data_IF_246317668676
#
_entry.id   IF_246317668676
#
_cell.length_a   1.000
_cell.length_b   1.000
_cell.length_c   1.000
_cell.angle_alpha   90.00
_cell.angle_beta   90.00
_cell.angle_gamma   90.00
#
_symmetry.space_group_name_H-M   'P 1'
#
loop_
_entity.id
_entity.type
_entity.pdbx_description
1 polymer ?
#
# COMPACT_ATOMS: atom_id res chain seq x y z
N UNK A 1 -12.84 13.55 -21.68
CA UNK A 1 -12.84 13.44 -20.13
C UNK A 1 -11.37 13.79 -20.04
N UNK A 2 -11.16 14.16 -18.46
CA UNK A 2 -9.86 14.44 -18.72
C UNK A 2 -9.00 13.22 -18.23
N UNK A 3 -7.46 13.39 -18.39
CA UNK A 3 -6.63 12.42 -18.56
C UNK A 3 -6.24 12.02 -17.10
N UNK A 4 -5.34 10.89 -16.01
CA UNK A 4 -5.09 10.76 -16.25
C UNK A 4 -4.17 10.24 -15.91
N UNK A 5 -3.13 10.28 -15.65
CA UNK A 5 -1.94 9.50 -16.39
C UNK A 5 -1.39 8.49 -15.25
N UNK A 6 -1.68 9.39 -14.02
CA UNK A 6 -1.12 8.74 -12.73
C UNK A 6 -2.44 8.27 -11.79
N UNK A 7 -2.83 7.66 -11.42
CA UNK A 7 -3.66 7.39 -9.94
C UNK A 7 -2.55 6.50 -9.01
N UNK A 8 -2.43 7.32 -7.49
CA UNK A 8 -1.86 6.67 -6.19
C UNK A 8 -2.97 6.56 -5.19
N UNK A 9 -3.24 5.60 -5.04
CA UNK A 9 -4.03 4.65 -4.18
C UNK A 9 -3.23 5.17 -2.91
N UNK A 10 -3.25 5.89 -2.53
CA UNK A 10 -2.59 6.29 -0.92
C UNK A 10 -3.98 6.69 0.17
N UNK A 11 -5.06 6.86 0.22
CA UNK A 11 -5.64 7.11 1.05
C UNK A 11 -5.67 5.92 2.03
N UNK A 12 -5.76 5.97 3.43
CA UNK A 12 -5.79 4.46 4.34
C UNK A 12 -6.01 5.08 5.54
N UNK A 13 -7.05 3.79 6.29
CA UNK A 13 -7.23 4.04 7.83
C UNK A 13 -6.35 2.75 9.12
N UNK A 14 -6.65 3.10 9.82
CA UNK A 14 -6.61 2.28 10.88
C UNK A 14 -7.52 2.52 11.67
N UNK A 15 -8.34 0.80 12.43
CA UNK A 15 -9.39 0.82 13.41
C UNK A 15 -8.69 -1.01 14.03
N UNK A 16 -7.82 0.08 14.70
CA UNK A 16 -7.26 -1.56 15.75
C UNK A 16 -7.98 -2.13 16.60
N UNK A 17 -7.49 -3.37 16.86
CA UNK A 17 -8.33 -4.33 18.19
C UNK A 17 -7.86 -5.45 18.00
N UNK A 18 -7.81 -6.07 19.02
CA UNK A 18 -7.22 -7.50 18.94
C UNK A 18 -8.66 -7.93 18.43
N UNK A 19 -8.15 -9.33 17.42
CA UNK A 19 -9.39 -10.21 16.50
C UNK A 19 -10.74 -10.53 18.20
N UNK A 20 -10.21 -11.09 19.01
CA UNK A 20 -11.37 -10.98 19.91
C UNK A 20 -12.30 -10.18 20.24
N UNK A 21 -11.73 -9.02 20.08
CA UNK A 21 -12.60 -7.94 20.40
C UNK A 21 -13.26 -7.59 19.31
N UNK A 22 -12.77 -6.97 18.03
CA UNK A 22 -12.66 -6.49 16.74
C UNK A 22 -14.06 -6.92 16.33
N UNK A 23 -15.04 -5.66 15.75
CA UNK A 23 -16.12 -5.51 15.37
C UNK A 23 -17.00 -5.67 14.03
N UNK A 24 -17.68 -5.45 13.19
CA UNK A 24 -18.49 -5.14 11.86
C UNK A 24 -17.65 -3.81 11.74
N UNK A 25 -17.92 -2.85 12.35
CA UNK A 25 -17.74 -1.62 11.60
C UNK A 25 -16.68 -1.44 12.01
N UNK A 26 -15.49 -1.84 12.40
CA UNK A 26 -13.86 -1.80 12.45
C UNK A 26 -13.42 -2.59 11.00
N UNK A 27 -14.26 -3.31 11.24
CA UNK A 27 -13.95 -4.64 9.78
C UNK A 27 -13.97 -3.48 8.49
N UNK A 28 -15.50 -3.17 8.56
CA UNK A 28 -16.16 -2.65 7.23
C UNK A 28 -15.49 -1.01 7.07
N UNK A 29 -15.23 -0.25 8.59
CA UNK A 29 -14.58 0.73 7.85
C UNK A 29 -13.09 0.74 7.10
N UNK A 30 -12.21 -0.20 7.31
CA UNK A 30 -11.02 -0.36 6.87
C UNK A 30 -10.87 -1.10 5.64
N UNK A 31 -12.51 -2.07 5.13
CA UNK A 31 -12.35 -2.65 4.21
C UNK A 31 -13.10 -1.45 2.98
N UNK A 32 -13.55 -0.88 3.34
CA UNK A 32 -14.59 0.58 2.57
C UNK A 32 -13.21 1.12 1.79
N UNK A 33 -12.12 1.89 2.92
CA UNK A 33 -11.10 3.02 2.22
C UNK A 33 -9.95 2.43 1.79
N UNK A 34 -9.46 1.08 2.75
CA UNK A 34 -8.43 0.65 2.06
C UNK A 34 -8.07 -0.34 0.80
N UNK A 35 -9.54 -0.89 1.03
CA UNK A 35 -9.28 -1.85 -0.44
C UNK A 35 -10.99 -1.76 -1.64
N UNK A 36 -11.30 -1.49 -1.00
CA UNK A 36 -13.11 -1.40 -1.94
C UNK A 36 -12.32 -0.32 -2.86
N UNK A 37 -12.35 0.66 -1.98
CA UNK A 37 -12.19 2.21 -3.02
C UNK A 37 -10.94 2.08 -3.99
N UNK A 38 -10.08 2.07 -3.49
CA UNK A 38 -8.76 1.80 -4.47
C UNK A 38 -8.73 0.75 -5.49
N UNK A 39 -10.04 0.01 -5.39
CA UNK A 39 -10.26 -1.31 -6.36
C UNK A 39 -11.27 -0.57 -7.55
N UNK A 40 -12.18 -0.24 -7.11
CA UNK A 40 -13.75 0.87 -7.39
C UNK A 40 -13.17 1.75 -8.39
N UNK A 41 -12.04 2.80 -7.88
CA UNK A 41 -11.62 3.98 -8.70
C UNK A 41 -10.31 3.26 -9.72
N UNK A 42 -9.82 2.61 -9.55
CA UNK A 42 -8.90 1.71 -10.22
C UNK A 42 -9.82 1.21 -11.77
N UNK A 43 -10.53 0.73 -11.05
CA UNK A 43 -11.63 -0.31 -12.30
C UNK A 43 -12.33 1.28 -12.93
N UNK A 44 -13.02 2.10 -12.24
CA UNK A 44 -13.74 2.83 -12.89
C UNK A 44 -12.62 3.67 -14.00
N UNK A 45 -12.01 4.28 -13.47
CA UNK A 45 -10.68 4.92 -14.06
C UNK A 45 -10.24 4.64 -15.57
N UNK A 46 -9.94 3.42 -15.34
CA UNK A 46 -9.75 2.28 -16.56
C UNK A 46 -10.59 2.19 -17.58
N UNK A 47 -11.91 1.78 -16.68
CA UNK A 47 -13.37 1.41 -17.81
C UNK A 47 -13.72 2.50 -18.63
N UNK A 48 -13.64 3.95 -17.99
CA UNK A 48 -13.91 5.00 -18.53
C UNK A 48 -12.98 5.60 -19.45
N UNK A 49 -11.92 4.75 -19.62
CA UNK A 49 -10.87 5.44 -20.13
C UNK A 49 -9.86 6.92 -19.71
N UNK A 50 -10.37 7.23 -18.77
CA UNK A 50 -9.60 8.37 -18.03
C UNK A 50 -7.94 7.79 -17.58
N UNK A 51 -7.96 7.14 -17.34
CA UNK A 51 -6.76 6.15 -17.43
C UNK A 51 -6.73 5.43 -18.46
N UNK A 52 -5.11 5.62 -19.33
CA UNK A 52 -5.13 4.52 -20.72
C UNK A 52 -3.75 4.31 -20.99
N UNK A 53 -3.49 4.02 -22.29
CA UNK A 53 -1.77 3.67 -22.38
C UNK A 53 -1.07 4.86 -21.96
N UNK A 54 -0.09 4.23 -21.30
CA UNK A 54 1.22 4.81 -20.50
C UNK A 54 0.76 5.20 -18.88
N UNK A 55 -0.49 4.87 -18.70
CA UNK A 55 -1.18 5.27 -17.45
C UNK A 55 -0.35 3.98 -16.11
N UNK A 56 0.06 4.76 -15.05
CA UNK A 56 0.63 4.57 -13.91
C UNK A 56 -0.50 4.13 -13.19
N UNK A 57 -0.86 3.03 -12.62
CA UNK A 57 -1.23 2.77 -11.04
C UNK A 57 -0.35 2.43 -9.98
N UNK A 58 -0.51 3.03 -8.81
CA UNK A 58 0.44 2.77 -7.51
C UNK A 58 -0.56 2.64 -6.19
N UNK A 59 -0.58 0.80 -5.34
CA UNK A 59 -1.63 1.16 -4.77
C UNK A 59 -0.01 0.89 -3.58
N UNK A 60 -0.97 1.45 -1.60
CA UNK A 60 -0.24 1.34 -0.78
C UNK A 60 -0.51 -0.24 0.22
N UNK A 61 0.21 -0.65 0.20
CA UNK A 61 0.43 -1.63 0.76
C UNK A 61 1.13 -1.62 1.81
N UNK A 62 1.69 -2.43 3.05
CA UNK A 62 2.46 -2.54 4.16
C UNK A 62 2.55 -3.76 4.34
N UNK A 63 4.06 -3.80 5.02
CA UNK A 63 4.65 -4.86 5.73
C UNK A 63 3.88 -5.79 6.62
N UNK A 64 2.59 -5.26 7.10
CA UNK A 64 1.45 -5.25 7.90
C UNK A 64 0.88 -6.84 6.85
N UNK A 65 0.82 -6.23 5.61
CA UNK A 65 -0.17 -6.65 4.49
C UNK A 65 0.91 -7.85 4.22
N UNK A 66 2.29 -8.38 4.61
CA UNK A 66 2.74 -9.40 3.95
C UNK A 66 3.13 -10.78 5.48
N UNK A 67 3.08 -9.61 6.38
CA UNK A 67 3.69 -10.79 7.66
C UNK A 67 2.52 -10.62 8.79
N UNK A 68 1.55 -9.76 8.33
CA UNK A 68 0.83 -9.72 9.78
C UNK A 68 0.69 -8.61 10.32
N UNK A 69 -0.11 -8.16 11.56
CA UNK A 69 0.51 -7.31 12.61
C UNK A 69 -0.59 -7.79 14.00
N UNK A 70 -0.47 -8.29 15.04
CA UNK A 70 -1.56 -8.16 16.02
C UNK A 70 -1.92 -7.18 16.02
N UNK A 71 -3.18 -7.51 16.26
CA UNK A 71 -4.24 -6.20 16.99
C UNK A 71 -5.13 -5.50 15.66
N UNK A 72 -4.40 -5.79 14.55
CA UNK A 72 -4.45 -5.34 13.12
C UNK A 72 -4.88 -6.35 12.04
N UNK A 73 -5.67 -7.10 12.12
CA UNK A 73 -6.33 -8.32 11.46
C UNK A 73 -7.08 -7.60 10.26
N UNK A 74 -8.03 -6.99 10.38
CA UNK A 74 -8.42 -5.65 9.52
C UNK A 74 -7.85 -4.68 8.14
N UNK A 75 -6.56 -4.39 8.90
CA UNK A 75 -5.70 -3.39 8.14
C UNK A 75 -4.44 -4.69 7.41
N UNK A 76 -4.31 -5.21 8.26
CA UNK A 76 -3.48 -6.13 7.26
C UNK A 76 -3.93 -7.34 5.89
N UNK A 77 -5.59 -7.72 6.52
CA UNK A 77 -5.81 -8.22 5.21
C UNK A 77 -5.90 -7.26 4.47
N UNK A 78 -6.48 -6.13 4.72
CA UNK A 78 -7.04 -4.52 3.28
C UNK A 78 -5.26 -4.78 2.62
N UNK A 79 -4.22 -4.51 3.50
CA UNK A 79 -3.25 -4.52 3.14
C UNK A 79 -2.08 -5.50 2.13
N UNK A 80 -2.85 -6.74 2.59
CA UNK A 80 -2.68 -8.27 1.68
C UNK A 80 -3.23 -7.93 0.46
N UNK A 81 -4.67 -7.76 0.67
CA UNK A 81 -5.59 -7.44 -0.48
C UNK A 81 -4.99 -6.35 -1.37
N UNK A 82 -4.22 -5.41 -1.21
CA UNK A 82 -3.87 -4.12 -1.95
C UNK A 82 -2.49 -5.48 -2.69
N UNK A 83 -1.83 -6.09 -2.49
CA UNK A 83 -1.07 -6.96 -3.28
C UNK A 83 -1.44 -7.67 -3.94
N UNK A 84 -2.54 -8.42 -3.90
CA UNK A 84 -3.68 -9.15 -4.68
C UNK A 84 -4.13 -8.88 -5.71
N UNK A 85 -4.78 -7.38 -5.34
CA UNK A 85 -5.44 -6.34 -5.84
C UNK A 85 -4.01 -6.29 -7.20
N UNK A 86 -2.91 -5.84 -7.20
CA UNK A 86 -1.60 -5.36 -7.84
C UNK A 86 -1.49 -6.56 -8.86
N UNK A 87 -1.15 -7.90 -8.25
CA UNK A 87 -0.98 -8.99 -9.21
C UNK A 87 -2.05 -9.69 -9.81
N UNK A 88 -3.65 -9.31 -9.51
CA UNK A 88 -4.07 -9.68 -10.32
C UNK A 88 -4.90 -8.54 -11.58
N UNK A 89 -4.43 -7.53 -11.40
CA UNK A 89 -5.06 -6.54 -12.26
C UNK A 89 -3.75 -6.37 -13.30
N UNK A 90 -2.56 -7.05 -13.06
CA UNK A 90 -1.16 -6.33 -13.98
C UNK A 90 -1.90 -7.10 -15.37
N UNK A 91 -1.80 -8.18 -15.44
CA UNK A 91 -2.37 -8.95 -16.93
C UNK A 91 -2.99 -8.35 -17.92
N UNK A 92 -4.19 -7.76 -17.35
CA UNK A 92 -5.36 -7.27 -17.64
C UNK A 92 -5.36 -5.66 -18.18
N UNK A 93 -4.22 -4.79 -17.30
CA UNK A 93 -3.65 -3.24 -17.43
C UNK A 93 -2.80 -3.33 -18.39
N UNK A 94 -1.92 -4.50 -18.28
CA UNK A 94 -0.96 -4.50 -19.41
C UNK A 94 -1.07 -4.88 -20.79
N UNK A 95 -2.47 -5.32 -20.57
CA UNK A 95 -2.91 -5.26 -21.88
C UNK A 95 -3.73 -3.83 -22.95
N UNK A 96 -3.98 -3.08 -21.81
CA UNK A 96 -3.84 -1.61 -22.29
C UNK A 96 -3.09 -1.09 -22.03
N UNK A 97 -1.75 -1.01 -21.97
CA UNK A 97 -0.48 -0.20 -22.00
C UNK A 97 -0.81 0.66 -20.54
N UNK A 98 -1.21 -0.29 -19.68
CA UNK A 98 -0.84 0.49 -17.80
C UNK A 98 -0.13 -0.58 -16.90
N UNK A 99 0.51 0.04 -16.23
CA UNK A 99 1.48 -0.80 -15.38
C UNK A 99 0.36 -0.37 -13.95
N UNK A 100 1.07 -1.14 -13.01
CA UNK A 100 -0.13 -1.17 -11.48
C UNK A 100 1.28 -1.96 -10.65
N UNK A 101 1.17 -1.22 -10.01
CA UNK A 101 2.52 -1.91 -8.56
C UNK A 101 1.92 -1.45 -7.36
N UNK A 102 2.66 -1.69 -6.40
CA UNK A 102 2.23 -1.33 -4.79
C UNK A 102 4.01 -1.33 -3.92
N UNK A 103 3.38 -0.24 -3.49
CA UNK A 103 4.40 -0.26 -2.19
C UNK A 103 4.32 -0.60 -1.09
N UNK A 104 5.21 -1.22 -0.07
CA UNK A 104 4.90 -1.81 1.33
C UNK A 104 5.86 -1.34 2.29
N UNK A 105 5.13 -0.32 2.85
CA UNK A 105 6.57 0.49 3.54
C UNK A 105 6.31 -0.22 5.11
N UNK A 106 7.58 -0.31 5.81
CA UNK A 106 7.78 -0.31 6.97
C UNK A 106 7.36 0.54 8.20
N UNK A 107 8.29 0.46 9.05
CA UNK A 107 8.27 1.63 9.90
C UNK A 107 8.42 2.89 9.78
N UNK A 108 7.38 3.46 9.59
CA UNK A 108 7.63 5.06 8.99
C UNK A 108 7.37 6.36 9.64
N UNK A 109 8.08 7.04 10.09
CA UNK A 109 7.80 8.49 10.94
C UNK A 109 7.07 9.91 10.68
N UNK A 110 5.89 9.15 11.29
CA UNK A 110 4.82 10.46 10.51
C UNK A 110 4.19 10.78 11.83
N UNK A 111 3.08 11.77 11.51
CA UNK A 111 2.02 11.82 12.99
C UNK A 111 1.41 10.98 13.48
N UNK A 112 0.97 9.96 12.34
CA UNK A 112 0.75 8.57 13.10
C UNK A 112 1.06 7.64 13.76
N UNK A 113 2.52 7.50 13.59
CA UNK A 113 3.23 6.72 14.11
C UNK A 113 4.17 7.78 15.45
N UNK A 114 4.10 8.87 15.65
CA UNK A 114 4.32 9.63 16.55
C UNK A 114 3.53 9.90 17.95
N UNK A 115 2.31 8.97 17.95
CA UNK A 115 1.47 8.75 18.87
C UNK A 115 1.54 7.92 19.34
N UNK A 116 2.00 6.62 18.69
CA UNK A 116 2.47 5.60 19.50
C UNK A 116 3.47 5.48 20.89
N UNK A 117 3.37 5.00 21.53
CA UNK A 117 4.33 5.19 23.17
C UNK A 117 5.80 4.71 22.68
N UNK A 118 6.39 5.50 23.16
CA UNK A 118 8.11 5.86 23.16
C UNK A 118 8.80 4.19 22.94
N UNK A 119 8.50 3.38 23.94
CA UNK A 119 9.34 2.41 23.93
C UNK A 119 8.77 1.29 22.93
N UNK A 120 7.39 1.60 21.99
CA UNK A 120 6.24 0.41 21.55
C UNK A 120 7.37 1.27 19.82
N UNK A 121 7.60 2.43 19.14
CA UNK A 121 8.08 3.32 18.83
C UNK A 121 9.82 2.81 17.84
N UNK A 122 10.50 2.69 19.38
CA UNK A 122 11.86 2.29 19.26
C UNK A 122 12.33 0.70 19.06
N UNK A 123 10.92 0.16 19.32
CA UNK A 123 11.43 -1.48 18.68
C UNK A 123 11.10 -1.27 17.45
N UNK A 124 9.76 -0.21 16.86
CA UNK A 124 9.19 -0.64 15.30
C UNK A 124 10.77 -0.27 14.61
N UNK A 125 11.19 1.03 15.16
CA UNK A 125 12.68 1.45 14.29
C UNK A 125 13.94 0.67 14.05
N UNK A 126 14.05 -0.54 15.36
CA UNK A 126 14.89 -0.86 15.14
C UNK A 126 14.61 -2.51 14.78
N UNK A 127 13.36 -2.92 14.43
CA UNK A 127 13.03 -4.22 13.64
C UNK A 127 13.25 -4.29 12.24
N UNK A 128 14.61 -3.66 11.90
CA UNK A 128 15.02 -3.29 10.54
C UNK A 128 16.58 -3.54 10.32
N UNK A 129 17.38 -4.24 9.57
CA UNK A 129 18.52 -4.22 9.36
C UNK A 129 19.26 -2.50 9.03
N UNK A 130 18.61 -1.92 8.86
CA UNK A 130 18.99 -0.23 9.21
C UNK A 130 19.21 0.39 10.23
N UNK A 131 18.33 -0.44 11.35
CA UNK A 131 18.12 0.29 12.62
C UNK A 131 17.44 1.24 12.97
N UNK A 132 16.80 1.93 12.10
CA UNK A 132 15.55 3.06 12.12
C UNK A 132 14.78 3.57 11.56
N UNK A 133 14.11 3.90 11.41
CA UNK A 133 12.87 4.49 11.12
C UNK A 133 12.94 4.84 9.66
N UNK A 134 11.80 4.68 8.36
CA UNK A 134 12.10 5.13 7.40
C UNK A 134 11.41 6.74 7.39
N UNK A 135 11.44 7.65 6.54
CA UNK A 135 10.88 9.11 6.38
C UNK A 135 9.60 8.68 5.05
N UNK A 136 8.61 9.56 5.31
CA UNK A 136 7.71 9.94 3.92
C UNK A 136 8.05 9.72 3.14
N UNK A 137 9.16 10.65 2.68
CA UNK A 137 9.75 10.68 1.63
C UNK A 137 10.62 9.08 1.09
N UNK A 138 11.17 8.54 1.61
CA UNK A 138 11.34 7.25 1.40
C UNK A 138 10.04 6.45 0.31
N UNK A 139 9.16 6.57 0.97
CA UNK A 139 7.54 5.74 0.07
C UNK A 139 7.66 6.99 -0.94
N UNK A 140 7.63 8.07 -0.61
CA UNK A 140 7.16 9.00 -1.97
C UNK A 140 7.99 8.65 -2.74
N UNK A 141 9.30 8.50 -3.00
CA UNK A 141 10.64 8.18 -4.21
C UNK A 141 10.43 6.77 -4.39
N UNK A 142 9.72 5.83 -3.76
CA UNK A 142 9.26 4.85 -4.17
C UNK A 142 8.47 4.86 -5.17
N UNK A 143 7.16 5.63 -5.24
CA UNK A 143 5.97 5.96 -5.46
C UNK A 143 6.52 6.60 -6.98
N UNK A 144 7.43 7.36 -6.77
CA UNK A 144 7.79 8.19 -7.97
C UNK A 144 8.54 7.35 -8.66
N UNK A 145 9.18 6.25 -8.46
CA UNK A 145 9.60 5.25 -9.41
C UNK A 145 8.44 4.78 -10.36
N UNK A 146 7.71 4.56 -9.40
CA UNK A 146 6.71 3.39 -10.36
C UNK A 146 5.73 4.21 -11.11
N UNK A 147 6.02 5.79 -10.80
CA UNK A 147 5.23 6.70 -11.68
C UNK A 147 5.99 6.86 -12.56
N UNK A 148 7.50 7.01 -12.98
CA UNK A 148 7.88 7.21 -13.96
C UNK A 148 8.13 6.52 -15.19
N UNK A 149 8.30 7.02 -16.19
CA UNK A 149 8.51 6.03 -17.65
C UNK A 149 9.76 5.30 -17.60
N UNK A 150 10.30 5.41 -16.77
CA UNK A 150 11.69 4.81 -16.65
C UNK A 150 10.91 3.02 -16.28
N UNK A 151 10.31 3.41 -15.39
CA UNK A 151 9.99 1.97 -14.94
C UNK A 151 8.94 0.88 -15.92
N UNK A 152 8.95 1.46 -17.56
CA UNK A 152 7.73 0.76 -18.34
C UNK A 152 7.81 -0.65 -18.02
N UNK A 153 9.42 -1.46 -18.06
CA UNK A 153 9.04 -2.67 -17.44
C UNK A 153 8.26 -3.29 -16.32
N UNK A 154 8.45 -2.50 -15.58
CA UNK A 154 7.14 -2.83 -14.44
C UNK A 154 6.29 -2.82 -13.92
N UNK A 155 5.49 -4.02 -13.77
CA UNK A 155 4.20 -4.16 -13.40
C UNK A 155 3.83 -5.77 -12.55
N UNK A 156 3.11 -5.38 -11.79
CA UNK A 156 3.08 -6.52 -10.33
C UNK A 156 3.44 -6.61 -9.77
N UNK A 157 4.27 -6.01 -9.60
CA UNK A 157 5.18 -5.79 -8.69
C UNK A 157 5.13 -5.17 -7.12
N UNK A 158 5.28 -5.31 -5.92
CA UNK A 158 5.73 -4.71 -4.72
C UNK A 158 7.10 -4.26 -4.51
N UNK A 159 7.56 -3.40 -3.81
CA UNK A 159 8.57 -2.75 -3.31
C UNK A 159 8.40 -2.92 -1.68
N UNK A 160 9.03 -3.09 -0.79
CA UNK A 160 9.08 -3.02 0.21
C UNK A 160 10.15 -1.69 0.85
N UNK A 161 9.47 -0.70 1.16
CA UNK A 161 10.33 0.20 1.81
C UNK A 161 10.41 0.27 3.32
N UNK A 162 11.30 -0.45 3.99
CA UNK A 162 11.26 -0.76 5.59
C UNK A 162 12.53 -1.32 5.84
N UNK A 163 13.34 -0.96 5.36
CA UNK A 163 15.03 -1.02 6.10
C UNK A 163 15.31 -2.73 6.30
N UNK A 164 14.50 -3.70 5.73
CA UNK A 164 14.63 -5.18 5.41
C UNK A 164 14.12 -5.85 7.02
N UNK A 165 12.89 -5.23 6.96
CA UNK A 165 12.11 -5.46 8.10
C UNK A 165 12.11 -7.00 8.58
N UNK A 166 12.94 -6.96 9.83
CA UNK A 166 12.79 -8.45 10.12
C UNK A 166 11.64 -9.40 10.22
N UNK A 167 10.19 -8.94 9.90
CA UNK A 167 8.88 -9.01 9.80
C UNK A 167 8.92 -9.82 8.15
N UNK A 168 8.29 -10.68 8.14
CA UNK A 168 8.22 -10.78 6.57
C UNK A 168 8.79 -11.01 5.23
N UNK A 169 10.05 -11.41 5.90
CA UNK A 169 11.34 -11.40 5.07
C UNK A 169 10.91 -13.02 4.66
#
# INVERSE_FOLDING_TARGET
>A
MARXDILVNNAGITRDKLLANMDDARWDAVLAVNLLAPLRLTEGLVGNGSIGEGGRVIGLSSIAGIAGNRGQTNYATTKAGMIGITQALAPGLAAKGITINAVAPGFIETQMTAAIPLATREVGRRLNSLLQGGQPVDVAEAIAYFASPASNAVTGNVIRVCGQAMIGA
#
